data_IF_089031627923
#
_entry.id   IF_089031627923
#
_cell.length_a   1.000
_cell.length_b   1.000
_cell.length_c   1.000
_cell.angle_alpha   90.00
_cell.angle_beta   90.00
_cell.angle_gamma   90.00
#
_symmetry.space_group_name_H-M   'P 1'
#
loop_
_entity.id
_entity.type
_entity.pdbx_description
1 polymer ?
#
# COMPACT_ATOMS: atom_id res chain seq x y z
N UNK A 1 -23.10 0.29 -4.83
CA UNK A 1 -22.08 -1.12 -4.08
C UNK A 1 -22.91 -1.56 -2.93
N UNK A 2 -22.69 -3.15 -3.31
CA UNK A 2 -23.72 -3.43 -1.24
C UNK A 2 -23.04 -2.87 -0.67
N UNK A 3 -23.77 -3.40 0.66
CA UNK A 3 -22.93 -2.81 2.04
C UNK A 3 -21.29 -3.61 1.67
N UNK A 4 -20.69 -2.85 2.74
CA UNK A 4 -18.90 -3.17 2.88
C UNK A 4 -18.82 -4.65 3.62
N UNK A 5 -19.40 -5.11 4.20
CA UNK A 5 -19.80 -6.78 4.49
C UNK A 5 -20.41 -7.99 3.35
N UNK A 6 -21.11 -7.41 2.36
CA UNK A 6 -21.50 -8.12 1.57
C UNK A 6 -20.49 -7.54 0.04
N UNK A 7 -19.55 -7.16 0.11
CA UNK A 7 -18.83 -6.58 -1.32
C UNK A 7 -18.13 -7.93 -1.45
N UNK A 8 -18.27 -8.28 -2.71
CA UNK A 8 -17.61 -9.76 -3.22
C UNK A 8 -16.33 -9.35 -4.13
N UNK A 9 -15.63 -9.97 -4.49
CA UNK A 9 -14.11 -10.05 -5.85
C UNK A 9 -15.21 -9.73 -7.12
N UNK A 10 -16.32 -9.98 -7.33
CA UNK A 10 -16.84 -9.80 -8.42
C UNK A 10 -17.41 -8.48 -8.65
N UNK A 11 -18.04 -7.71 -7.23
CA UNK A 11 -17.98 -6.28 -7.22
C UNK A 11 -16.82 -5.23 -7.24
N UNK A 12 -15.75 -5.89 -6.74
CA UNK A 12 -14.94 -5.25 -7.36
C UNK A 12 -14.38 -4.96 -8.73
N UNK A 13 -13.96 -6.25 -9.65
CA UNK A 13 -13.88 -6.95 -10.86
C UNK A 13 -15.10 -5.78 -11.80
N UNK A 14 -16.51 -5.78 -11.26
CA UNK A 14 -17.26 -5.08 -12.32
C UNK A 14 -17.21 -4.07 -12.32
N UNK A 15 -16.74 -3.09 -10.77
CA UNK A 15 -16.38 -1.88 -10.62
C UNK A 15 -15.08 -1.22 -11.24
N UNK A 16 -13.92 -2.01 -11.69
CA UNK A 16 -12.46 -1.85 -12.44
C UNK A 16 -12.72 -1.66 -13.53
N UNK A 17 -13.62 -2.87 -13.70
CA UNK A 17 -13.90 -2.63 -15.96
C UNK A 17 -14.79 -1.12 -15.49
N UNK A 18 -15.93 -0.66 -14.96
CA UNK A 18 -16.68 0.26 -15.18
C UNK A 18 -16.12 1.68 -15.41
N UNK A 19 -14.74 1.95 -14.48
CA UNK A 19 -13.65 2.79 -14.22
C UNK A 19 -12.78 2.80 -15.30
N UNK A 20 -12.27 2.20 -15.97
CA UNK A 20 -11.15 1.57 -16.93
C UNK A 20 -10.87 2.54 -17.22
N UNK A 21 -11.65 3.66 -18.32
CA UNK A 21 -11.50 4.43 -19.24
C UNK A 21 -11.38 6.02 -18.58
N UNK A 22 -11.26 5.71 -17.31
CA UNK A 22 -11.99 7.03 -16.43
C UNK A 22 -10.46 7.74 -16.31
N UNK A 23 -10.00 9.04 -16.33
CA UNK A 23 -8.99 9.51 -15.95
C UNK A 23 -8.86 9.33 -14.47
N UNK A 24 -9.99 9.45 -13.31
CA UNK A 24 -9.77 8.86 -11.99
C UNK A 24 -9.08 7.26 -11.96
N UNK A 25 -8.84 6.63 -12.47
CA UNK A 25 -8.73 4.93 -12.71
C UNK A 25 -8.12 4.62 -11.67
N UNK A 26 -6.76 4.78 -11.51
CA UNK A 26 -5.45 4.76 -10.72
C UNK A 26 -6.06 5.45 -9.55
N UNK A 27 -6.66 6.66 -9.37
CA UNK A 27 -7.04 6.49 -7.53
C UNK A 27 -7.93 5.77 -7.00
N UNK A 28 -8.87 5.02 -8.51
CA UNK A 28 -9.84 4.18 -7.48
C UNK A 28 -9.17 2.78 -7.45
N UNK A 29 -8.32 2.41 -8.09
CA UNK A 29 -7.69 1.29 -7.75
C UNK A 29 -6.71 1.27 -6.64
N UNK A 30 -6.36 2.32 -6.06
CA UNK A 30 -5.26 2.64 -4.83
C UNK A 30 -6.48 2.99 -4.20
N UNK A 31 -7.54 3.15 -4.14
CA UNK A 31 -8.68 3.40 -3.28
C UNK A 31 -8.96 1.93 -2.77
N UNK A 32 -9.48 1.07 -3.61
CA UNK A 32 -9.89 -0.23 -3.95
C UNK A 32 -9.11 -1.06 -2.86
N UNK A 33 -7.40 -1.32 -3.33
CA UNK A 33 -6.42 -1.50 -2.56
C UNK A 33 -6.24 -1.46 -1.48
N UNK A 34 -6.18 -0.18 -0.91
CA UNK A 34 -6.45 0.53 0.95
C UNK A 34 -7.43 0.12 1.68
N UNK A 35 -8.42 -0.43 0.58
CA UNK A 35 -9.56 -0.40 1.27
C UNK A 35 -9.79 -2.54 1.62
N UNK A 36 -8.92 -3.18 1.21
CA UNK A 36 -8.72 -4.40 1.25
C UNK A 36 -8.06 -5.03 2.77
N UNK A 37 -8.64 -5.78 3.82
CA UNK A 37 -7.94 -6.35 4.79
C UNK A 37 -6.49 -7.27 4.64
N UNK A 38 -5.38 -7.00 4.88
CA UNK A 38 -4.30 -7.58 4.76
C UNK A 38 -4.33 -9.38 5.26
N UNK A 39 -4.06 -9.86 4.51
CA UNK A 39 -3.71 -11.48 4.54
C UNK A 39 -3.32 -11.59 5.51
N UNK A 40 -3.58 -12.30 6.51
CA UNK A 40 -2.92 -13.66 7.40
C UNK A 40 -2.66 -15.03 7.24
N UNK A 41 -1.99 -16.03 7.89
CA UNK A 41 -2.16 -16.82 8.36
C UNK A 41 -2.96 -17.45 9.49
N UNK A 42 -3.67 -18.62 9.57
CA UNK A 42 -4.64 -18.31 9.87
C UNK A 42 -5.21 -19.96 9.77
N UNK A 43 -6.12 -21.20 10.76
CA UNK A 43 -6.27 -22.28 10.68
C UNK A 43 -7.40 -22.79 9.91
N UNK A 44 -8.11 -21.79 10.06
CA UNK A 44 -9.40 -21.89 9.08
C UNK A 44 -9.25 -21.27 7.62
N UNK A 45 -10.22 -21.95 7.07
CA UNK A 45 -9.80 -21.65 5.60
C UNK A 45 -11.16 -20.61 5.10
N UNK A 46 -10.79 -19.13 5.06
CA UNK A 46 -11.69 -18.14 4.52
C UNK A 46 -11.54 -17.83 3.62
N UNK A 47 -10.86 -18.68 2.28
CA UNK A 47 -10.77 -18.46 1.05
C UNK A 47 -9.49 -17.81 0.89
N UNK A 48 -9.34 -16.96 -0.41
CA UNK A 48 -8.59 -16.16 -0.93
C UNK A 48 -10.08 -14.40 -1.49
N UNK A 49 -10.01 -13.41 -1.22
CA UNK A 49 -10.65 -12.71 -1.30
C UNK A 49 -10.45 -11.89 -2.83
N UNK A 50 -8.87 -11.56 -2.84
CA UNK A 50 -8.46 -11.31 -4.07
C UNK A 50 -8.13 -12.04 -5.41
N UNK A 51 -8.38 -12.72 -4.98
CA UNK A 51 -8.03 -13.97 -6.26
C UNK A 51 -9.23 -14.90 -6.47
N UNK A 52 -10.62 -14.78 -5.35
CA UNK A 52 -12.22 -15.38 -6.05
C UNK A 52 -11.89 -16.55 -5.56
N UNK A 53 -10.94 -17.26 -4.77
CA UNK A 53 -10.56 -18.58 -4.72
C UNK A 53 -11.79 -18.77 -3.37
N UNK A 54 -12.72 -19.80 -2.59
CA UNK A 54 -13.27 -20.58 -1.93
C UNK A 54 -12.24 -21.45 -1.33
N UNK A 55 -10.95 -21.72 -1.65
CA UNK A 55 -10.14 -22.32 -0.90
C UNK A 55 -8.79 -21.97 -1.43
N UNK A 56 -7.82 -21.40 -0.32
CA UNK A 56 -6.27 -21.00 -0.74
C UNK A 56 -5.09 -21.48 0.53
N UNK A 57 -4.37 -21.88 0.01
CA UNK A 57 -3.20 -22.35 0.81
C UNK A 57 -2.12 -21.68 -0.17
N UNK A 58 -0.75 -21.17 0.90
CA UNK A 58 0.58 -21.28 -0.26
C UNK A 58 0.77 -22.95 0.04
N UNK A 59 1.89 -22.50 -0.73
CA UNK A 59 2.35 -24.30 -1.26
C UNK A 59 3.62 -24.48 -2.00
N UNK A 60 4.05 -23.27 -2.71
CA UNK A 60 5.17 -23.98 -3.14
C UNK A 60 6.45 -23.18 -3.15
N UNK A 61 6.57 -22.78 -1.54
CA UNK A 61 7.79 -22.07 -1.04
C UNK A 61 8.31 -22.61 0.56
N UNK A 62 8.43 -24.15 0.21
CA UNK A 62 8.42 -24.35 2.24
C UNK A 62 9.46 -24.34 2.71
N UNK A 63 10.48 -24.18 1.84
CA UNK A 63 11.89 -23.65 2.55
C UNK A 63 12.06 -22.31 2.88
N UNK A 64 11.26 -21.54 2.49
CA UNK A 64 11.24 -19.64 3.36
C UNK A 64 9.87 -19.38 3.95
N UNK A 65 8.74 -20.27 3.60
CA UNK A 65 7.47 -20.32 4.66
C UNK A 65 7.11 -20.82 5.66
N UNK A 66 7.41 -20.87 6.24
CA UNK A 66 6.86 -21.89 7.21
C UNK A 66 5.13 -22.58 7.62
N UNK A 67 4.36 -21.75 7.40
CA UNK A 67 3.40 -22.27 7.56
C UNK A 67 3.37 -22.81 6.05
N UNK A 68 3.78 -23.13 4.94
CA UNK A 68 3.75 -24.48 3.84
C UNK A 68 4.22 -25.20 4.18
N UNK A 69 5.43 -25.09 4.88
CA UNK A 69 6.25 -26.74 5.82
C UNK A 69 4.44 -27.22 6.76
N UNK A 70 4.05 -25.99 7.22
CA UNK A 70 2.88 -27.11 7.72
C UNK A 70 2.17 -27.60 6.96
N UNK A 71 1.41 -26.98 5.66
CA UNK A 71 0.46 -27.63 4.93
C UNK A 71 0.96 -28.78 4.87
N UNK A 72 2.46 -28.70 3.82
CA UNK A 72 3.02 -30.22 3.41
C UNK A 72 3.45 -31.27 4.77
N UNK A 73 3.85 -31.14 5.69
CA UNK A 73 3.37 -31.92 6.60
C UNK A 73 1.82 -32.45 7.61
N UNK A 74 0.86 -31.66 6.90
CA UNK A 74 -0.63 -31.92 7.19
C UNK A 74 -1.04 -33.15 5.95
N UNK A 75 -0.65 -32.69 4.68
CA UNK A 75 -1.31 -33.60 3.77
C UNK A 75 -0.37 -34.81 3.98
N UNK A 76 0.93 -34.93 3.87
CA UNK A 76 1.48 -36.07 4.15
C UNK A 76 0.85 -36.87 5.21
N UNK A 77 0.55 -36.68 6.55
CA UNK A 77 -0.11 -37.06 7.33
C UNK A 77 -1.31 -37.67 7.13
N UNK A 78 -2.14 -37.17 6.39
CA UNK A 78 -3.42 -37.31 5.76
C UNK A 78 -3.35 -38.62 4.53
N UNK A 79 -2.69 -38.42 3.20
CA UNK A 79 -2.12 -39.24 2.32
C UNK A 79 -2.01 -40.71 3.41
N UNK A 80 -1.17 -40.68 4.19
CA UNK A 80 -0.74 -41.88 5.29
C UNK A 80 -1.92 -42.44 5.60
N UNK A 81 -2.94 -41.91 5.82
CA UNK A 81 -4.12 -42.69 6.75
C UNK A 81 -4.41 -41.80 7.91
N UNK A 82 -3.26 -40.68 8.27
CA UNK A 82 -3.97 -40.09 9.36
C UNK A 82 -4.64 -39.64 9.85
N UNK A 83 -5.68 -39.34 10.88
CA UNK A 83 -6.93 -39.16 11.16
C UNK A 83 -6.80 -37.65 12.41
N UNK A 84 -7.68 -36.94 12.00
CA UNK A 84 -7.24 -35.91 12.41
C UNK A 84 -7.21 -35.22 14.06
N UNK A 85 -7.41 -36.44 14.70
CA UNK A 85 -7.69 -36.57 15.97
C UNK A 85 -6.02 -37.08 16.36
N UNK A 86 -5.12 -37.49 15.28
CA UNK A 86 -3.90 -38.19 16.05
C UNK A 86 -2.49 -37.39 15.18
N UNK A 87 -3.57 -36.27 14.71
CA UNK A 87 -2.28 -35.18 14.45
C UNK A 87 -1.51 -34.41 15.24
N UNK A 88 -0.06 -34.02 14.47
CA UNK A 88 0.46 -33.35 15.85
C UNK A 88 0.69 -32.24 16.69
N UNK A 89 -0.38 -31.90 15.68
CA UNK A 89 -0.40 -30.16 16.42
C UNK A 89 -1.89 -29.77 16.22
N UNK A 90 -2.39 -29.62 17.80
CA UNK A 90 -3.87 -28.79 18.00
C UNK A 90 -4.18 -27.85 17.28
N UNK A 91 -5.54 -27.41 17.23
CA UNK A 91 -5.91 -26.67 16.15
C UNK A 91 -5.55 -25.28 17.12
N UNK A 92 -5.45 -24.87 18.18
CA UNK A 92 -5.41 -23.83 18.93
C UNK A 92 -3.45 -23.70 19.00
N UNK A 93 -2.47 -25.35 18.48
CA UNK A 93 -1.22 -24.81 18.49
C UNK A 93 -0.83 -24.24 16.90
N UNK A 94 -1.66 -24.49 15.99
CA UNK A 94 -1.97 -24.20 15.05
C UNK A 94 -2.38 -22.84 14.59
N UNK A 95 -3.08 -21.83 15.55
CA UNK A 95 -3.85 -20.59 15.50
C UNK A 95 -2.40 -20.03 16.15
N UNK A 96 -1.78 -20.20 16.77
CA UNK A 96 -0.83 -19.67 18.11
C UNK A 96 0.66 -19.54 16.79
N UNK A 97 0.81 -20.45 16.22
CA UNK A 97 1.81 -20.57 15.08
C UNK A 97 1.52 -19.70 13.77
N UNK A 98 0.46 -19.53 13.43
CA UNK A 98 -0.24 -19.04 12.39
C UNK A 98 0.23 -16.96 12.42
N UNK A 99 -0.52 -17.05 13.98
CA UNK A 99 -0.07 -15.27 14.37
C UNK A 99 0.92 -15.19 14.48
N UNK A 100 2.14 -16.10 15.02
CA UNK A 100 3.89 -15.52 15.02
C UNK A 100 3.80 -15.50 13.20
N UNK A 101 3.89 -16.37 12.60
CA UNK A 101 3.93 -16.10 10.96
C UNK A 101 3.51 -15.10 10.64
N UNK A 102 2.55 -14.58 10.35
CA UNK A 102 2.07 -13.33 10.04
C UNK A 102 2.49 -12.25 11.02
N UNK A 103 2.67 -12.00 11.74
CA UNK A 103 4.14 -11.14 12.92
C UNK A 103 4.89 -11.62 12.32
N UNK A 104 6.09 -12.27 11.96
CA UNK A 104 7.40 -11.94 11.57
C UNK A 104 7.15 -11.74 9.85
N UNK A 105 6.49 -11.74 9.09
CA UNK A 105 6.08 -11.47 7.89
C UNK A 105 6.09 -10.60 7.54
N UNK A 106 4.91 -10.09 8.84
CA UNK A 106 5.71 -8.15 8.57
C UNK A 106 6.40 -7.31 9.08
N UNK A 107 6.82 -8.23 10.21
CA UNK A 107 8.13 -7.65 10.70
C UNK A 107 9.31 -7.47 9.58
N UNK A 108 9.65 -8.88 8.49
CA UNK A 108 10.35 -8.50 7.40
C UNK A 108 9.85 -8.07 6.55
N UNK A 109 8.69 -7.28 6.15
CA UNK A 109 8.42 -6.49 4.90
C UNK A 109 8.64 -5.05 5.91
N UNK A 110 8.61 -4.38 6.92
CA UNK A 110 9.16 -3.37 7.32
C UNK A 110 10.33 -3.69 7.20
N UNK A 111 11.18 -4.52 7.84
CA UNK A 111 12.51 -4.23 8.10
C UNK A 111 13.07 -4.31 6.14
N UNK A 112 12.63 -4.68 5.30
CA UNK A 112 12.83 -4.40 3.44
C UNK A 112 12.44 -2.94 3.41
N UNK A 113 11.05 -2.86 3.74
CA UNK A 113 10.77 -1.14 3.39
C UNK A 113 11.64 -0.28 4.30
N UNK A 114 12.48 -0.24 5.29
CA UNK A 114 13.13 0.28 5.85
C UNK A 114 14.30 0.67 5.40
N UNK A 115 15.22 -0.47 4.54
CA UNK A 115 16.24 -0.12 3.84
C UNK A 115 16.04 0.24 2.79
N UNK A 116 14.87 -0.19 1.83
CA UNK A 116 14.57 0.73 0.58
C UNK A 116 14.21 1.98 0.72
N UNK A 117 13.45 2.63 1.46
CA UNK A 117 13.53 4.16 2.18
C UNK A 117 14.59 5.02 2.66
N UNK A 118 15.46 4.03 2.98
CA UNK A 118 17.11 4.36 3.14
C UNK A 118 18.23 4.90 1.95
N UNK A 119 17.92 3.66 0.81
CA UNK A 119 18.09 3.36 -0.09
C UNK A 119 17.73 4.71 -1.25
N UNK A 120 16.38 5.05 -0.94
CA UNK A 120 16.09 6.23 -1.93
C UNK A 120 16.42 7.79 -1.50
N UNK A 121 16.48 7.85 0.21
CA UNK A 121 16.95 8.65 0.44
C UNK A 121 18.22 9.17 0.16
N UNK A 122 18.85 8.44 0.24
CA UNK A 122 20.59 8.47 0.12
C UNK A 122 20.76 8.41 -1.65
N UNK A 123 19.76 7.98 -2.80
CA UNK A 123 19.69 8.68 -3.96
C UNK A 123 19.06 10.01 -3.77
N UNK A 124 18.31 10.50 -3.21
CA UNK A 124 17.74 11.80 -3.75
C UNK A 124 18.62 13.07 -3.34
N UNK A 125 19.52 12.49 -1.67
CA UNK A 125 20.52 13.34 -1.62
C UNK A 125 21.57 14.44 -2.65
N UNK A 126 22.05 13.41 -3.84
CA UNK A 126 22.69 13.70 -5.02
C UNK A 126 21.46 14.72 -5.33
N UNK A 127 20.78 14.80 -5.30
CA UNK A 127 19.66 15.77 -6.62
C UNK A 127 18.88 16.81 -5.49
N UNK A 128 19.10 16.98 -4.40
CA UNK A 128 18.68 18.52 -4.03
C UNK A 128 18.69 19.17 -5.03
N UNK A 129 17.55 20.29 -4.96
CA UNK A 129 17.71 20.88 -5.67
C UNK A 129 17.09 21.19 -7.44
N UNK A 130 17.68 19.60 -7.57
CA UNK A 130 16.76 19.05 -9.00
C UNK A 130 15.37 19.44 -9.04
N UNK A 131 14.27 19.67 -9.71
CA UNK A 131 13.33 19.33 -9.81
C UNK A 131 12.60 18.18 -11.01
N UNK A 132 11.44 17.45 -10.78
CA UNK A 132 11.22 16.56 -10.96
C UNK A 132 9.11 16.77 -11.03
N UNK A 133 9.18 16.29 -12.81
CA UNK A 133 8.06 15.67 -12.86
C UNK A 133 7.10 14.68 -11.42
N UNK A 134 6.11 14.71 -11.25
CA UNK A 134 5.27 13.90 -9.92
C UNK A 134 4.01 13.77 -9.86
N UNK A 135 3.25 12.65 -9.41
CA UNK A 135 1.99 12.99 -9.25
C UNK A 135 1.34 13.05 -7.79
N UNK A 136 0.81 13.43 -7.10
CA UNK A 136 -0.15 13.77 -5.78
C UNK A 136 -0.65 12.15 -5.57
N UNK A 137 0.04 11.61 -4.22
CA UNK A 137 0.24 10.01 -4.57
C UNK A 137 -0.78 9.82 -2.78
N UNK A 138 -0.80 10.52 -2.10
CA UNK A 138 -1.53 11.13 -0.92
C UNK A 138 -2.01 12.58 -0.60
N UNK A 139 -3.13 12.75 -0.01
CA UNK A 139 -3.11 14.22 0.55
C UNK A 139 -3.75 14.21 1.86
N UNK A 140 -3.29 14.63 3.20
CA UNK A 140 -3.59 14.64 4.31
C UNK A 140 -3.79 16.69 4.93
N UNK A 141 -4.13 16.14 6.02
CA UNK A 141 -3.78 17.50 6.69
C UNK A 141 -2.67 18.82 6.60
N UNK A 142 -1.83 18.15 6.96
CA UNK A 142 -0.26 18.69 6.97
C UNK A 142 0.48 18.42 5.56
N UNK A 143 -0.22 18.30 4.18
CA UNK A 143 0.54 18.43 3.10
C UNK A 143 -0.07 17.34 1.66
N UNK A 144 1.03 17.27 0.93
CA UNK A 144 0.51 16.24 -0.08
C UNK A 144 1.89 15.25 -0.22
N UNK A 145 1.58 13.94 -0.56
CA UNK A 145 2.56 13.16 -0.64
C UNK A 145 2.49 12.58 -2.50
N UNK A 146 4.00 13.31 -2.84
CA UNK A 146 4.13 12.93 -4.08
C UNK A 146 4.95 11.79 -4.49
N UNK A 147 4.69 11.32 -5.59
CA UNK A 147 5.44 10.50 -5.70
C UNK A 147 6.30 11.26 -7.25
N UNK A 148 7.76 10.45 -7.50
CA UNK A 148 8.51 11.03 -8.74
C UNK A 148 7.86 10.32 -10.21
N UNK A 149 7.83 10.70 -11.14
CA UNK A 149 7.08 9.69 -12.13
C UNK A 149 8.23 8.89 -12.82
N UNK A 150 9.77 9.49 -12.82
CA UNK A 150 10.65 8.33 -12.69
C UNK A 150 11.26 7.52 -12.07
N UNK A 151 11.82 7.67 -10.22
CA UNK A 151 12.06 7.22 -10.04
C UNK A 151 11.23 6.22 -9.00
N UNK A 152 9.88 6.72 -8.87
CA UNK A 152 8.81 6.26 -8.41
C UNK A 152 8.88 6.20 -6.87
N UNK A 153 9.69 7.37 -6.47
CA UNK A 153 10.23 7.56 -5.17
C UNK A 153 9.29 8.54 -4.32
N UNK A 154 8.92 8.50 -3.27
CA UNK A 154 7.94 9.76 -2.90
C UNK A 154 8.33 10.23 -1.44
N UNK A 155 7.69 11.95 -1.65
CA UNK A 155 8.07 12.70 -1.23
C UNK A 155 6.95 13.38 -0.56
N UNK A 156 7.15 14.75 0.35
CA UNK A 156 6.41 15.41 1.33
C UNK A 156 6.31 16.63 0.58
N UNK A 157 5.20 17.22 0.34
CA UNK A 157 5.20 18.85 0.03
C UNK A 157 4.29 19.41 1.36
N UNK A 158 5.50 19.50 2.32
CA UNK A 158 4.35 20.21 3.21
C UNK A 158 3.52 21.37 3.03
N UNK A 159 2.68 21.55 3.59
CA UNK A 159 1.40 22.19 3.82
C UNK A 159 1.99 23.94 3.41
N UNK A 160 3.01 23.94 4.32
CA UNK A 160 3.62 25.46 4.32
C UNK A 160 4.48 25.45 3.28
N UNK A 161 4.83 24.51 1.99
CA UNK A 161 5.54 24.73 1.12
C UNK A 161 4.55 24.57 -0.21
N UNK A 162 2.99 24.62 0.10
CA UNK A 162 1.96 25.10 -1.40
C UNK A 162 1.82 26.41 -0.94
N UNK A 163 1.07 27.28 -1.81
CA UNK A 163 1.50 29.01 -2.28
C UNK A 163 0.64 29.05 -0.56
N UNK A 164 0.82 30.70 -0.49
CA UNK A 164 0.19 31.02 0.72
C UNK A 164 -1.51 30.79 0.33
N UNK A 165 -1.48 30.14 1.60
CA UNK A 165 -2.96 30.07 2.09
C UNK A 165 -3.50 29.57 2.80
N UNK A 166 -4.77 29.69 3.06
CA UNK A 166 -5.38 28.66 4.41
C UNK A 166 -5.86 27.38 3.52
N UNK A 167 -6.09 26.08 3.71
CA UNK A 167 -5.49 24.69 3.19
C UNK A 167 -6.86 24.29 4.18
N UNK A 168 -8.14 23.80 3.75
CA UNK A 168 -9.14 22.85 4.03
C UNK A 168 -8.54 21.52 3.90
N UNK A 169 -8.66 20.52 4.30
CA UNK A 169 -8.77 18.78 4.40
C UNK A 169 -10.17 18.02 4.06
N UNK A 170 -10.24 17.67 3.29
CA UNK A 170 -11.33 16.75 3.16
C UNK A 170 -10.98 15.45 3.06
N UNK A 171 -11.14 14.99 4.15
CA UNK A 171 -10.67 13.53 3.98
C UNK A 171 -11.28 12.07 3.38
N UNK A 172 -12.42 12.04 3.20
CA UNK A 172 -13.67 11.82 1.91
C UNK A 172 -12.91 11.61 1.01
N UNK A 173 -12.82 12.92 0.37
CA UNK A 173 -12.42 12.86 -0.69
C UNK A 173 -10.92 13.26 -1.27
N UNK A 174 -10.02 12.97 0.02
CA UNK A 174 -8.98 13.54 -0.28
C UNK A 174 -8.20 14.28 -0.97
N UNK A 175 -8.67 15.37 -0.88
CA UNK A 175 -9.00 16.92 -1.08
C UNK A 175 -8.28 17.85 -0.36
N UNK A 176 -7.25 18.35 -0.57
CA UNK A 176 -6.74 19.84 -0.06
C UNK A 176 -7.49 21.41 -1.05
N UNK A 177 -8.21 21.81 -0.50
CA UNK A 177 -8.42 23.12 -0.92
C UNK A 177 -8.14 24.40 -0.25
N UNK A 178 -7.62 25.24 -0.90
CA UNK A 178 -7.35 26.64 -0.40
C UNK A 178 -8.00 27.83 -0.89
N UNK A 179 -8.10 27.92 0.87
CA UNK A 179 -9.75 28.88 1.17
C UNK A 179 -9.59 30.56 0.27
N UNK A 180 -8.79 30.79 0.11
CA UNK A 180 -8.56 32.31 -0.50
C UNK A 180 -8.40 32.31 -2.07
N UNK A 181 -7.32 31.46 -3.00
CA UNK A 181 -6.86 31.28 -4.17
C UNK A 181 -8.18 30.18 -4.84
N UNK A 182 -8.87 29.29 -4.24
CA UNK A 182 -9.10 27.92 -4.67
C UNK A 182 -8.50 26.99 -5.21
N UNK A 183 -7.33 27.10 -4.67
CA UNK A 183 -6.53 25.97 -5.77
C UNK A 183 -6.97 24.33 -4.65
N UNK A 184 -6.98 23.38 -6.04
CA UNK A 184 -7.24 22.10 -4.96
C UNK A 184 -6.26 21.22 -5.97
N UNK A 185 -5.62 20.21 -4.46
CA UNK A 185 -4.93 19.08 -4.66
C UNK A 185 -5.77 18.33 -4.68
N UNK A 186 -5.41 17.21 -5.41
CA UNK A 186 -6.17 15.85 -5.12
C UNK A 186 -5.19 14.67 -5.77
N UNK A 187 -5.96 13.25 -5.26
CA UNK A 187 -4.94 12.45 -5.03
C UNK A 187 -4.93 12.13 -6.79
N UNK A 188 -3.95 11.73 -7.23
CA UNK A 188 -3.60 11.46 -9.09
C UNK A 188 -3.41 13.15 -9.88
N UNK A 189 -3.88 14.17 -9.25
CA UNK A 189 -3.17 15.56 -9.68
C UNK A 189 -1.48 15.77 -10.11
N UNK A 190 -1.21 15.93 -11.83
CA UNK A 190 0.17 16.21 -12.05
C UNK A 190 1.25 17.21 -11.35
N UNK A 191 2.00 16.88 -10.53
CA UNK A 191 2.40 18.57 -10.30
C UNK A 191 4.27 18.21 -10.58
N UNK A 192 4.57 19.28 -10.81
CA UNK A 192 6.44 19.78 -10.82
C UNK A 192 6.83 19.67 -9.32
N UNK A 193 7.84 18.91 -8.80
CA UNK A 193 8.16 19.60 -7.63
C UNK A 193 9.93 19.39 -7.42
N UNK A 194 10.28 20.45 -6.60
CA UNK A 194 11.89 20.73 -6.23
C UNK A 194 12.11 19.79 -4.66
N UNK A 195 13.66 19.00 -5.26
CA UNK A 195 13.79 18.20 -3.60
C UNK A 195 14.59 19.80 -3.19
N UNK A 196 13.80 19.98 -1.71
CA UNK A 196 14.36 20.42 -0.84
C UNK A 196 15.80 19.96 -0.02
N UNK A 197 15.28 18.76 0.60
CA UNK A 197 15.80 17.99 1.55
C UNK A 197 15.78 16.74 1.16
N UNK A 198 16.56 15.47 1.30
CA UNK A 198 16.38 13.88 1.89
C UNK A 198 17.64 13.80 3.03
N UNK A 199 16.85 12.99 3.97
CA UNK A 199 17.28 12.81 5.18
C UNK A 199 17.64 11.12 5.24
N UNK A 200 18.96 10.65 5.55
CA UNK A 200 18.89 9.22 5.19
C UNK A 200 18.67 8.86 7.00
N UNK A 201 18.81 9.92 8.27
CA UNK A 201 18.28 9.51 8.85
C UNK A 201 16.97 9.39 9.58
N UNK A 202 15.94 10.35 9.05
CA UNK A 202 14.66 10.79 9.28
C UNK A 202 14.07 9.70 8.43
N UNK A 203 14.81 8.78 6.84
CA UNK A 203 14.05 8.82 5.99
C UNK A 203 12.88 9.21 5.68
N UNK A 204 13.51 10.37 5.61
CA UNK A 204 11.96 11.57 4.89
C UNK A 204 12.81 12.32 3.74
N UNK A 205 11.94 12.45 2.67
CA UNK A 205 12.18 13.54 1.52
C UNK A 205 11.21 14.82 1.17
N UNK A 206 12.14 15.68 1.42
CA UNK A 206 10.89 16.78 1.46
C UNK A 206 10.87 17.41 0.03
N UNK A 207 10.07 17.82 -0.23
CA UNK A 207 9.61 18.52 -2.04
C UNK A 207 8.97 19.70 -1.56
N UNK A 208 9.39 20.48 -2.75
CA UNK A 208 7.86 22.08 -2.74
C UNK A 208 7.73 21.94 -4.09
N UNK A 209 6.49 22.65 -4.44
CA UNK A 209 6.09 22.78 -5.75
C UNK A 209 6.67 23.49 -6.28
N UNK A 210 6.87 23.39 -7.64
CA UNK A 210 7.99 23.97 -8.74
C UNK A 210 6.66 24.21 -9.80
N UNK A 211 7.32 25.33 -10.31
CA UNK A 211 6.23 26.16 -11.14
C UNK A 211 6.39 24.81 -12.55
N UNK A 212 5.62 24.77 -13.25
CA UNK A 212 5.46 24.21 -14.54
C UNK A 212 6.53 24.51 -15.78
N UNK A 213 7.70 24.11 -16.38
CA UNK A 213 8.42 24.94 -16.99
C UNK A 213 8.17 24.76 -18.39
N UNK A 214 6.76 24.34 -18.53
CA UNK A 214 5.57 24.42 -19.43
C UNK A 214 4.87 25.70 -19.35
N UNK A 215 5.16 26.35 -18.54
CA UNK A 215 4.69 27.51 -18.38
C UNK A 215 2.63 27.69 -18.20
N UNK A 216 2.08 26.75 -17.75
CA UNK A 216 0.55 26.21 -17.88
C UNK A 216 0.02 26.91 -15.76
#
# INVERSE_FOLDING_TARGET
MPPADEVTPADFAALLKKVRDRPEVSLIESVLLRAQSMAVYQPENSGHFGLALDAYAHFTSPIRRYPELLVHRAIRYAISGGKASGYAYSPTQMGTMSVHCSNNERRAQEAERDVDERYKCAWMEKHVGSTFAGVVSGVTSFGLFVELSESRINGLVHITQLPNDYYHFDPKRHLLTGERRGLKFRLGDPVHVQVLRASLEDRKIDLRLAADPAGR
#
